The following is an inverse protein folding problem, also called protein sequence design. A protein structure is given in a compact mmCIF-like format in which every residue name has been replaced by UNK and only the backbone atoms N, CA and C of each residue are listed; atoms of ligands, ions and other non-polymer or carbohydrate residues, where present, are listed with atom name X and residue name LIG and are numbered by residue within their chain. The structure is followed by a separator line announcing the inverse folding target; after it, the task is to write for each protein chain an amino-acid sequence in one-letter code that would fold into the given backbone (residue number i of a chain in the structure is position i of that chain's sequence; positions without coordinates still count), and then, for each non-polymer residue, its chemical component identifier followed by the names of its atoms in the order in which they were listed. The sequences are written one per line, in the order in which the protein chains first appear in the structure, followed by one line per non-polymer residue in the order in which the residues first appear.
data_IF_792211969566
#
_entry.id   IF_792211969566
#
_cell.length_a   1.000
_cell.length_b   1.000
_cell.length_c   1.000
_cell.angle_alpha   90.00
_cell.angle_beta   90.00
_cell.angle_gamma   90.00
#
_symmetry.space_group_name_H-M   'P 1'
#
loop_
_entity.id
_entity.type
_entity.pdbx_description
1 polymer ?
#
# COMPACT_ATOMS: atom_id res chain seq x y z
N UNK A 1 -3.06 6.64 -16.07
CA UNK A 1 -3.15 5.76 -14.83
C UNK A 1 -2.43 6.60 -13.64
N UNK A 2 -3.08 7.07 -12.48
CA UNK A 2 -1.96 8.63 -11.87
C UNK A 2 -1.26 7.90 -10.59
N UNK A 3 -0.83 6.45 -10.66
CA UNK A 3 0.17 6.10 -10.05
C UNK A 3 1.98 6.69 -10.74
N UNK A 4 2.85 6.88 -9.51
CA UNK A 4 3.94 6.99 -9.83
C UNK A 4 4.94 6.46 -9.15
N UNK A 5 5.61 6.21 -9.39
CA UNK A 5 6.86 5.10 -9.34
C UNK A 5 7.82 5.77 -8.90
N UNK A 6 8.69 4.60 -7.56
CA UNK A 6 10.34 6.00 -7.30
C UNK A 6 10.71 4.39 -6.72
N UNK A 7 12.26 4.11 -6.95
CA UNK A 7 12.86 2.82 -6.31
C UNK A 7 11.45 1.69 -6.91
N UNK A 8 11.39 0.89 -5.86
CA UNK A 8 10.93 -0.39 -6.03
C UNK A 8 9.46 -0.15 -5.57
N UNK A 9 8.98 1.22 -5.42
CA UNK A 9 7.61 1.13 -4.78
C UNK A 9 7.07 1.95 -5.94
N UNK A 10 5.26 2.12 -6.28
CA UNK A 10 4.57 2.88 -7.01
C UNK A 10 3.48 4.00 -5.71
N UNK A 11 3.34 5.00 -6.10
CA UNK A 11 2.21 5.56 -5.13
C UNK A 11 1.30 6.04 -5.78
N UNK A 12 0.31 6.79 -4.99
CA UNK A 12 -0.66 7.05 -5.57
C UNK A 12 -1.56 8.38 -4.26
N UNK A 13 -1.79 9.30 -4.48
CA UNK A 13 -3.22 10.19 -4.15
C UNK A 13 -4.43 10.19 -4.12
N UNK A 14 -5.08 9.64 -3.42
CA UNK A 14 -6.52 9.75 -3.21
C UNK A 14 -7.31 10.97 -3.87
N UNK A 15 -8.12 10.82 -4.77
CA UNK A 15 -9.10 11.98 -5.19
C UNK A 15 -9.92 12.79 -4.20
N UNK A 16 -10.55 11.55 -2.89
CA UNK A 16 -11.60 11.89 -1.99
C UNK A 16 -10.56 11.88 -0.64
N UNK A 17 -11.48 13.04 0.66
CA UNK A 17 -11.08 12.94 1.55
C UNK A 17 -11.58 11.62 2.09
N UNK A 18 -10.92 11.28 3.29
CA UNK A 18 -11.68 9.81 4.32
C UNK A 18 -10.78 10.10 5.74
N UNK A 19 -11.43 9.20 6.47
CA UNK A 19 -10.90 8.63 7.72
C UNK A 19 -9.39 7.89 7.59
N UNK A 20 -8.49 7.85 8.66
CA UNK A 20 -7.43 6.93 8.41
C UNK A 20 -8.05 5.31 8.08
N UNK A 21 -8.62 4.74 8.97
CA UNK A 21 -9.43 3.73 8.30
C UNK A 21 -9.85 3.56 6.93
N UNK A 22 -10.42 4.30 6.35
CA UNK A 22 -11.52 4.41 5.30
C UNK A 22 -10.51 4.58 4.10
N UNK A 23 -9.18 5.35 4.24
CA UNK A 23 -7.86 5.58 3.61
C UNK A 23 -7.28 4.56 3.13
N UNK A 24 -7.10 3.60 4.40
CA UNK A 24 -6.88 2.41 4.47
C UNK A 24 -7.11 1.49 3.39
N UNK A 25 -8.68 0.99 3.53
CA UNK A 25 -9.87 0.08 2.57
C UNK A 25 -9.52 1.02 1.02
N UNK A 26 -9.32 2.09 0.86
CA UNK A 26 -9.02 2.73 -0.34
C UNK A 26 -7.85 2.32 -1.20
N UNK A 27 -6.85 2.18 -0.25
CA UNK A 27 -5.74 1.45 -0.88
C UNK A 27 -5.36 -0.30 -1.15
N UNK A 28 -6.85 -0.92 0.08
CA UNK A 28 -6.33 -2.69 -0.32
C UNK A 28 -7.31 -2.29 -1.33
N UNK A 29 -8.27 -1.90 -1.80
CA UNK A 29 -9.60 -2.05 -2.98
C UNK A 29 -8.33 -1.58 -4.10
N UNK A 30 -7.37 -0.67 -4.39
CA UNK A 30 -6.40 -0.80 -5.06
C UNK A 30 -5.32 -1.62 -5.65
N UNK A 31 -5.35 -2.86 -4.85
CA UNK A 31 -4.13 -3.80 -4.08
C UNK A 31 -2.86 -3.18 -4.41
N UNK A 32 -2.93 -2.37 -2.84
CA UNK A 32 -1.94 -1.90 -1.95
C UNK A 32 -2.06 -1.30 -0.77
N UNK A 33 -1.78 -0.60 -0.40
CA UNK A 33 -1.59 -0.52 1.05
C UNK A 33 -1.45 1.31 1.34
N UNK A 34 -1.96 1.97 2.54
CA UNK A 34 -1.30 2.99 3.12
C UNK A 34 0.54 3.34 2.96
N UNK A 35 0.86 4.16 2.48
CA UNK A 35 2.01 4.41 2.11
C UNK A 35 2.80 4.54 3.78
N UNK A 36 4.31 4.12 4.07
CA UNK A 36 5.12 3.76 4.32
C UNK A 36 6.32 4.23 4.12
N UNK A 37 7.06 5.06 4.90
CA UNK A 37 8.02 6.13 4.21
C UNK A 37 9.13 5.86 5.39
N UNK A 38 10.33 5.36 4.48
CA UNK A 38 11.78 4.69 5.41
C UNK A 38 13.13 5.50 5.17
N UNK A 39 13.11 6.46 4.07
CA UNK A 39 14.45 7.13 4.31
C UNK A 39 13.67 8.98 3.67
N UNK A 40 14.79 9.84 4.18
CA UNK A 40 14.80 11.38 3.11
C UNK A 40 14.21 11.21 2.08
N UNK A 41 14.66 10.75 1.00
CA UNK A 41 14.82 10.58 -0.42
C UNK A 41 13.08 10.42 -0.76
N UNK A 42 12.92 9.58 -0.36
CA UNK A 42 11.33 8.52 0.05
C UNK A 42 10.48 9.61 0.36
N UNK A 43 10.61 10.23 1.69
CA UNK A 43 9.72 11.32 1.75
C UNK A 43 9.64 12.37 0.86
N UNK A 44 10.80 13.31 0.60
CA UNK A 44 10.89 13.83 -0.48
C UNK A 44 10.02 13.78 -1.67
N UNK A 45 10.01 12.48 -2.37
CA UNK A 45 9.66 11.84 -3.29
C UNK A 45 7.58 12.14 -2.65
N UNK A 46 7.23 11.64 -2.02
CA UNK A 46 6.51 11.72 -1.65
C UNK A 46 5.21 12.92 -1.50
N UNK A 47 6.14 13.55 -0.32
CA UNK A 47 5.86 15.71 -0.97
C UNK A 47 5.92 15.92 -2.27
N UNK A 48 6.61 15.55 -3.32
CA UNK A 48 6.48 16.77 -4.54
C UNK A 48 5.18 16.02 -5.56
N UNK A 49 4.60 14.60 -4.74
CA UNK A 49 3.27 14.33 -5.38
C UNK A 49 2.24 15.01 -4.97
N UNK A 50 2.16 15.62 -3.87
CA UNK A 50 0.81 16.51 -2.83
C UNK A 50 0.42 17.45 -3.49
N UNK A 51 -1.12 17.75 -3.86
CA UNK A 51 -1.20 18.94 -4.28
C UNK A 51 -0.41 19.98 -4.10
N UNK A 52 -1.07 21.22 -4.77
CA UNK A 52 -0.93 22.67 -4.45
C UNK A 52 -1.69 22.94 -3.57
N UNK A 53 -1.23 23.72 -2.52
CA UNK A 53 -2.06 24.58 -1.77
C UNK A 53 -2.71 25.53 -2.24
N UNK A 54 -4.08 25.68 -2.35
CA UNK A 54 -4.76 26.70 -2.87
C UNK A 54 -5.05 27.73 -0.98
N UNK A 55 -5.17 29.02 -1.36
CA UNK A 55 -5.24 30.15 -0.03
C UNK A 55 -6.08 29.58 1.25
N UNK A 56 -6.66 28.18 0.88
CA UNK A 56 -8.04 27.95 2.17
C UNK A 56 -7.94 26.93 2.50
N UNK A 57 -7.21 25.70 2.22
CA UNK A 57 -7.75 24.39 2.98
C UNK A 57 -6.03 23.87 3.35
N UNK A 58 -6.11 23.66 4.92
CA UNK A 58 -4.67 22.74 4.97
C UNK A 58 -4.96 20.80 4.68
N UNK A 59 -4.06 20.86 3.63
CA UNK A 59 -4.49 19.48 2.99
C UNK A 59 -3.26 18.78 4.11
N UNK A 60 -4.47 17.37 4.58
CA UNK A 60 -4.06 16.33 5.25
C UNK A 60 -4.17 15.14 4.20
N UNK A 61 -3.02 14.21 4.27
CA UNK A 61 -2.80 13.19 3.80
C UNK A 61 -2.29 12.10 4.73
N UNK A 62 -3.24 10.87 4.76
CA UNK A 62 -2.84 9.98 5.89
C UNK A 62 -2.01 9.03 5.13
N UNK A 63 -0.99 8.35 6.41
CA UNK A 63 0.27 7.52 6.23
C UNK A 63 -0.53 6.52 6.53
N UNK A 64 0.21 5.13 6.53
CA UNK A 64 0.20 3.99 7.46
C UNK A 64 0.44 3.85 8.53
N UNK A 65 1.28 5.18 9.14
CA UNK A 65 1.62 4.85 10.49
C UNK A 65 0.01 5.47 11.75
N UNK A 66 0.58 4.19 12.79
CA UNK A 66 -0.66 4.11 14.04
C UNK A 66 0.80 4.32 15.23
N UNK A 67 -0.07 4.81 16.53
CA UNK A 67 0.46 4.81 17.51
C UNK A 67 0.00 3.43 18.10
N UNK A 68 1.25 2.41 19.03
CA UNK A 68 1.30 1.45 19.62
C UNK A 68 1.30 1.67 21.07
N UNK A 69 0.43 0.84 21.52
CA UNK A 69 0.88 0.77 23.29
C UNK A 69 0.88 2.35 24.25
N UNK A 70 1.05 2.54 25.06
CA UNK A 70 0.48 3.60 25.96
C UNK A 70 1.87 5.01 25.43
N UNK A 71 3.01 4.39 24.67
CA UNK A 71 4.48 5.13 24.68
C UNK A 71 3.85 6.48 23.42
N UNK A 72 4.07 7.79 23.82
CA UNK A 72 3.91 8.79 22.57
C UNK A 72 4.50 8.45 22.26
N UNK A 73 5.70 7.96 21.68
CA UNK A 73 6.65 8.01 20.59
C UNK A 73 6.76 6.97 19.79
N UNK A 74 6.24 5.54 20.12
CA UNK A 74 6.14 4.29 19.69
C UNK A 74 4.80 4.36 18.43
N UNK A 75 5.38 4.20 17.02
CA UNK A 75 4.13 3.96 16.22
C UNK A 75 4.83 2.34 15.15
N UNK A 76 3.60 2.09 14.25
CA UNK A 76 4.21 1.12 13.96
C UNK A 76 3.41 1.68 12.09
N UNK A 77 3.96 1.02 11.03
CA UNK A 77 3.57 1.00 9.73
C UNK A 77 2.43 -0.06 9.50
N UNK A 78 1.79 -0.23 8.88
CA UNK A 78 0.77 -0.80 8.57
C UNK A 78 0.99 -1.93 7.72
N UNK A 79 1.93 -1.75 6.50
CA UNK A 79 1.99 -2.96 6.62
C UNK A 79 3.41 -3.94 7.07
N UNK A 80 3.42 -3.54 8.14
CA UNK A 80 4.39 -4.35 9.14
C UNK A 80 5.76 -3.84 8.75
N UNK A 81 6.10 -3.41 8.00
CA UNK A 81 7.40 -2.71 7.89
C UNK A 81 8.22 -1.73 9.16
N UNK A 82 9.77 -1.50 9.32
CA UNK A 82 9.91 -1.06 10.44
C UNK A 82 9.92 0.10 10.37
N UNK A 83 9.57 0.93 11.68
CA UNK A 83 9.23 2.52 11.75
C UNK A 83 10.58 3.19 12.76
N UNK A 84 11.15 3.58 11.26
CA UNK A 84 12.96 3.83 11.95
C UNK A 84 13.21 5.43 11.35
N UNK A 85 12.55 6.05 10.22
CA UNK A 85 12.66 7.41 9.72
C UNK A 85 11.15 8.01 9.71
N UNK A 86 11.16 9.27 10.11
CA UNK A 86 10.53 10.32 10.74
C UNK A 86 10.65 11.73 10.31
N UNK A 87 9.20 12.40 9.74
CA UNK A 87 9.60 13.78 9.70
C UNK A 87 8.82 14.67 10.15
N UNK A 88 8.39 14.28 12.02
CA UNK A 88 7.99 15.40 12.31
C UNK A 88 8.15 16.25 12.31
N UNK A 89 6.54 17.15 12.40
CA UNK A 89 6.77 18.40 12.58
C UNK A 89 7.17 18.52 13.79
N UNK A 90 7.62 19.84 14.33
CA UNK A 90 8.34 20.28 15.45
C UNK A 90 7.45 20.49 17.05
N UNK A 91 7.25 19.96 17.73
CA UNK A 91 6.81 19.27 19.03
C UNK A 91 5.92 17.92 18.71
N UNK A 92 5.56 17.21 17.38
CA UNK A 92 5.04 16.39 17.01
C UNK A 92 5.91 14.75 17.25
N UNK A 93 5.84 14.18 17.85
CA UNK A 93 4.42 13.24 18.13
C UNK A 93 3.70 13.98 19.54
N UNK A 94 2.52 14.78 19.83
CA UNK A 94 2.06 15.33 21.10
C UNK A 94 1.38 14.53 22.23
N UNK A 95 0.58 13.85 21.23
CA UNK A 95 -0.81 13.15 21.60
C UNK A 95 -1.79 13.73 22.11
N UNK A 96 -2.18 14.84 21.43
CA UNK A 96 -3.16 16.07 21.95
C UNK A 96 -4.40 15.26 22.71
N UNK A 97 -4.75 15.37 23.94
CA UNK A 97 -6.17 14.90 24.44
C UNK A 97 -5.65 13.29 24.37
N UNK A 98 -4.73 12.43 24.33
CA UNK A 98 -4.60 11.34 24.19
C UNK A 98 -5.50 10.32 23.12
N UNK A 99 -5.81 11.35 22.10
CA UNK A 99 -6.70 10.91 20.87
C UNK A 99 -6.23 10.78 19.13
N UNK A 100 -4.71 11.60 19.38
CA UNK A 100 -4.08 11.31 18.17
C UNK A 100 -3.06 9.89 17.77
N UNK A 101 -3.61 9.23 17.49
CA UNK A 101 -3.31 7.86 17.23
C UNK A 101 -2.85 7.49 15.94
N UNK A 102 -3.00 8.56 14.93
CA UNK A 102 -2.56 8.09 13.35
C UNK A 102 -2.02 9.46 12.68
N UNK A 103 -1.18 9.09 11.61
CA UNK A 103 -0.34 9.87 11.92
C UNK A 103 -0.36 10.57 10.20
N UNK A 104 -0.41 11.79 9.52
CA UNK A 104 -0.74 12.19 8.60
C UNK A 104 0.37 13.60 8.28
N UNK A 105 0.50 13.37 6.92
CA UNK A 105 1.60 14.59 6.49
C UNK A 105 0.19 15.73 6.18
N UNK A 106 0.78 16.82 6.92
CA UNK A 106 0.22 18.45 6.41
C UNK A 106 1.08 18.69 5.60
N UNK A 107 0.46 20.02 4.57
CA UNK A 107 1.54 20.86 3.89
C UNK A 107 0.78 22.58 3.70
N UNK A 108 1.59 23.34 4.67
CA UNK A 108 1.05 24.58 4.62
C UNK A 108 1.28 25.21 3.49
N UNK A 109 0.70 26.55 3.38
CA UNK A 109 1.51 27.62 2.27
C UNK A 109 2.79 27.76 1.65
N UNK A 110 3.63 27.12 0.43
CA UNK A 110 5.20 27.94 0.87
C UNK A 110 5.54 26.81 1.83
N UNK A 111 5.32 25.78 2.25
CA UNK A 111 6.20 24.70 3.09
C UNK A 111 6.31 23.58 2.59
N UNK A 112 7.49 22.80 3.07
CA UNK A 112 7.62 21.71 3.04
C UNK A 112 6.49 21.16 3.81
N UNK A 113 6.25 19.71 3.68
CA UNK A 113 5.25 18.97 4.08
C UNK A 113 5.78 18.16 5.28
N UNK A 114 5.34 18.29 6.68
CA UNK A 114 5.83 17.24 7.73
C UNK A 114 4.55 16.57 8.30
N UNK A 115 5.13 15.75 9.14
CA UNK A 115 4.44 14.59 9.71
C UNK A 115 3.53 15.30 10.62
N UNK A 116 2.55 14.96 11.41
CA UNK A 116 1.97 15.23 12.43
C UNK A 116 1.24 13.80 13.21
N UNK A 117 1.12 13.62 14.27
CA UNK A 117 0.13 12.69 15.09
C UNK A 117 -1.04 13.46 15.05
N UNK A 118 -2.69 12.73 14.75
CA UNK A 118 -3.60 13.14 14.11
C UNK A 118 -4.64 12.68 14.72
N UNK A 119 -5.69 12.97 14.98
CA UNK A 119 -7.06 11.85 15.75
C UNK A 119 -7.48 11.63 14.38
N UNK A 120 -7.69 9.76 14.00
CA UNK A 120 -7.71 9.11 13.19
C UNK A 120 -9.13 9.38 12.31
N UNK A 121 -10.37 9.70 12.64
CA UNK A 121 -11.20 10.30 12.28
C UNK A 121 -11.21 11.60 11.62
N UNK A 122 -10.39 11.96 11.59
CA UNK A 122 -10.16 13.55 10.43
C UNK A 122 -10.04 12.85 9.16
N UNK A 123 -10.73 14.08 8.21
CA UNK A 123 -11.02 13.89 7.10
C UNK A 123 -9.38 14.27 6.30
N UNK A 124 -8.71 13.31 5.65
CA UNK A 124 -7.55 13.48 4.66
C UNK A 124 -7.55 12.54 3.45
N UNK A 125 -6.95 13.10 2.49
CA UNK A 125 -6.88 11.99 1.27
C UNK A 125 -5.18 10.61 1.52
N UNK A 126 -6.08 9.87 1.06
CA UNK A 126 -4.78 8.34 1.28
C UNK A 126 -3.96 9.10 0.19
N UNK A 127 -2.28 8.49 1.02
CA UNK A 127 -1.24 8.13 -0.15
C UNK A 127 -1.11 6.85 -0.08
N UNK A 128 -1.77 5.57 -1.06
CA UNK A 128 -1.30 4.56 -1.01
C UNK A 128 -0.06 4.55 -2.06
N UNK A 129 0.63 3.36 -1.01
CA UNK A 129 1.52 2.57 -2.01
C UNK A 129 1.45 1.08 -2.41
N UNK A 130 2.16 0.38 -3.06
CA UNK A 130 2.44 -0.84 -3.54
C UNK A 130 3.54 -1.11 -4.04
N UNK A 131 4.48 -2.41 -4.45
CA UNK A 131 5.43 -2.96 -5.05
C UNK A 131 5.42 -2.82 -6.72
N UNK A 132 6.53 -2.29 -6.61
CA UNK A 132 6.65 -2.04 -8.72
C UNK A 132 6.62 -3.49 -9.22
N UNK A 133 6.53 -4.75 -8.77
CA UNK A 133 6.18 -6.13 -9.08
C UNK A 133 4.10 -5.70 -8.97
N UNK A 134 3.94 -6.10 -7.82
CA UNK A 134 2.36 -5.91 -8.26
C UNK A 134 1.44 -5.06 -8.89
N UNK A 135 2.59 -3.63 -9.47
CA UNK A 135 1.99 -3.04 -9.90
C UNK A 135 2.05 -3.28 -11.51
N UNK A 136 3.29 -3.94 -11.67
CA UNK A 136 3.47 -4.70 -13.37
C UNK A 136 2.35 -6.21 -13.78
N UNK A 137 2.24 -6.48 -12.07
CA UNK A 137 1.59 -7.58 -12.40
C UNK A 137 -0.04 -7.14 -12.56
N UNK A 138 -0.38 -5.82 -12.03
CA UNK A 138 -2.20 -5.42 -12.30
C UNK A 138 -1.99 -4.46 -13.75
N UNK A 139 -1.14 -3.88 -14.18
CA UNK A 139 -0.79 -3.97 -15.71
C UNK A 139 -0.97 -4.80 -16.29
N UNK A 140 -0.02 -5.94 -15.92
CA UNK A 140 -0.59 -7.01 -17.18
C UNK A 140 -1.69 -7.77 -17.09
N UNK A 141 -2.37 -7.94 -15.99
CA UNK A 141 -4.01 -8.14 -16.04
C UNK A 141 -4.57 -7.19 -16.85
N UNK A 142 -4.40 -5.95 -16.61
CA UNK A 142 -5.78 -5.23 -17.49
C UNK A 142 -4.91 -5.05 -19.05
N UNK A 143 -3.69 -5.40 -19.07
CA UNK A 143 -3.90 -5.27 -20.67
C UNK A 143 -4.19 -6.55 -21.20
N UNK A 144 -4.04 -7.94 -20.56
CA UNK A 144 -5.01 -8.85 -20.63
C UNK A 144 -6.34 -9.01 -21.01
N UNK A 145 -6.92 -8.38 -20.01
CA UNK A 145 -8.68 -7.88 -19.91
C UNK A 145 -8.46 -7.21 -21.01
N UNK A 146 -7.91 -6.03 -22.26
CA UNK A 146 -7.83 -4.96 -22.77
C UNK A 146 -7.63 -5.50 -24.36
N UNK A 147 -6.07 -7.01 -24.14
CA UNK A 147 -5.98 -7.88 -25.51
C UNK A 147 -7.42 -8.48 -25.24
N UNK A 148 -8.21 -9.16 -24.34
CA UNK A 148 -9.28 -9.75 -24.73
C UNK A 148 -10.25 -9.08 -25.20
N UNK A 149 -10.50 -7.53 -25.40
CA UNK A 149 -11.57 -6.69 -25.98
C UNK A 149 -11.47 -6.51 -27.44
N UNK A 150 -9.89 -6.57 -27.71
CA UNK A 150 -9.15 -6.58 -29.08
C UNK A 150 -9.60 -7.85 -29.55
N UNK A 151 -8.96 -9.37 -28.76
CA UNK A 151 -9.88 -11.00 -28.72
C UNK A 151 -10.97 -11.30 -29.39
N UNK A 152 -12.40 -10.21 -28.55
CA UNK A 152 -13.32 -10.22 -29.42
C UNK A 152 -13.47 -10.09 -30.77
N UNK A 153 -12.69 -8.69 -31.01
CA UNK A 153 -12.85 -8.20 -32.38
C UNK A 153 -12.18 -9.49 -33.52
N UNK A 154 -11.19 -9.71 -32.94
CA UNK A 154 -10.16 -10.86 -33.80
C UNK A 154 -10.68 -12.23 -33.57
N UNK A 155 -11.63 -12.38 -32.66
CA UNK A 155 -12.43 -13.70 -32.40
C UNK A 155 -13.63 -13.45 -33.36
N UNK A 156 -14.27 -12.64 -33.70
CA UNK A 156 -15.12 -12.22 -34.58
C UNK A 156 -14.62 -12.33 -36.01
N UNK A 157 -13.19 -11.70 -36.18
CA UNK A 157 -12.61 -12.04 -37.87
C UNK A 157 -11.88 -13.68 -37.72
N UNK A 158 -11.56 -14.25 -36.67
CA UNK A 158 -11.42 -15.84 -36.33
C UNK A 158 -12.85 -16.87 -36.71
N UNK A 159 -13.50 -16.26 -36.48
CA UNK A 159 -14.87 -16.93 -36.33
C UNK A 159 -15.53 -16.97 -37.93
N UNK A 160 -14.93 -16.20 -38.33
CA UNK A 160 -14.94 -16.29 -40.55
C UNK A 160 -13.66 -17.17 -40.99
N UNK A 161 -13.24 -17.80 -40.06
CA UNK A 161 -11.46 -18.43 -40.18
C UNK A 161 -11.72 -19.96 -39.86
N UNK A 162 -12.60 -20.28 -38.51
CA UNK A 162 -12.76 -21.49 -37.78
C UNK A 162 -12.83 -22.37 -38.38
N UNK A 163 -12.91 -22.78 -39.28
CA UNK A 163 -12.47 -24.19 -40.06
C UNK A 163 -10.86 -24.76 -39.94
N UNK A 164 -10.30 -24.39 -39.30
CA UNK A 164 -9.04 -24.93 -39.57
C UNK A 164 -7.85 -25.41 -38.21
N UNK A 165 -7.81 -24.31 -37.06
CA UNK A 165 -6.83 -24.14 -36.14
C UNK A 165 -7.65 -24.39 -34.72
N UNK A 166 -6.80 -24.82 -33.46
CA UNK A 166 -5.89 -26.33 -33.49
C UNK A 166 -5.83 -26.40 -32.06
N UNK A 167 -6.32 -27.70 -31.40
CA UNK A 167 -6.63 -28.50 -30.11
C UNK A 167 -5.72 -27.84 -28.97
N UNK A 168 -4.64 -27.56 -29.51
CA UNK A 168 -3.35 -27.46 -28.78
C UNK A 168 -3.11 -25.69 -27.87
N UNK A 169 -3.75 -24.83 -28.68
CA UNK A 169 -3.86 -23.58 -28.30
C UNK A 169 -5.12 -23.48 -26.96
N UNK A 170 -6.01 -24.21 -27.16
CA UNK A 170 -7.24 -24.47 -25.88
C UNK A 170 -6.24 -25.13 -24.84
N UNK A 171 -5.95 -26.11 -24.79
CA UNK A 171 -4.83 -26.70 -23.87
C UNK A 171 -3.79 -25.44 -23.57
N UNK A 172 -2.69 -24.98 -23.78
CA UNK A 172 -1.94 -23.97 -23.56
C UNK A 172 -2.80 -22.88 -22.33
N UNK A 173 -3.87 -22.41 -23.20
CA UNK A 173 -5.00 -21.41 -22.44
C UNK A 173 -5.01 -21.89 -21.13
N UNK A 174 -5.60 -23.31 -21.13
CA UNK A 174 -6.03 -23.87 -19.63
C UNK A 174 -5.60 -23.60 -18.60
N UNK A 175 -3.89 -24.54 -19.34
CA UNK A 175 -2.53 -24.80 -18.53
C UNK A 175 -2.09 -23.39 -17.89
N UNK A 176 -2.26 -22.26 -18.47
CA UNK A 176 -2.00 -20.63 -17.98
C UNK A 176 -2.98 -20.33 -16.81
N UNK A 177 -4.11 -20.58 -16.96
CA UNK A 177 -5.40 -20.29 -15.86
C UNK A 177 -5.07 -21.06 -14.13
N UNK A 178 -4.62 -22.60 -14.31
CA UNK A 178 -3.95 -23.09 -13.52
C UNK A 178 -2.97 -22.80 -12.78
N UNK A 179 -2.17 -22.44 -13.54
CA UNK A 179 -1.13 -22.13 -12.78
C UNK A 179 -1.09 -20.05 -12.57
N UNK A 180 -1.46 -19.64 -12.51
CA UNK A 180 -2.10 -18.48 -11.45
C UNK A 180 -2.97 -18.98 -10.23
N UNK A 181 -3.40 -19.81 -10.49
CA UNK A 181 -4.61 -20.37 -9.68
C UNK A 181 -3.65 -20.61 -8.50
N UNK A 182 -2.55 -22.06 -8.98
CA UNK A 182 -1.61 -22.63 -7.88
C UNK A 182 -1.08 -21.29 -7.51
N UNK A 183 -0.49 -20.56 -8.20
CA UNK A 183 0.33 -19.13 -7.44
C UNK A 183 -0.03 -18.56 -6.42
N UNK A 184 -1.33 -18.02 -6.19
CA UNK A 184 -2.67 -17.47 -5.55
C UNK A 184 -2.69 -18.20 -4.43
N UNK A 185 -2.99 -19.83 -4.40
CA UNK A 185 -3.23 -20.34 -3.50
C UNK A 185 -2.10 -20.71 -2.57
N UNK A 186 -0.82 -20.76 -3.02
CA UNK A 186 0.80 -20.46 -2.51
C UNK A 186 1.07 -19.57 -2.25
N UNK A 187 1.02 -18.08 -2.33
CA UNK A 187 1.30 -17.27 -1.94
C UNK A 187 0.27 -16.75 -0.45
N UNK A 188 -0.78 -17.21 -0.68
CA UNK A 188 -1.55 -17.07 0.63
C UNK A 188 -0.84 -17.91 1.74
N UNK A 189 -0.83 -19.51 1.18
CA UNK A 189 0.05 -20.24 2.22
C UNK A 189 1.42 -19.54 3.45
N UNK A 190 2.09 -19.38 1.97
CA UNK A 190 3.82 -18.96 2.58
C UNK A 190 2.83 -17.55 3.39
N UNK A 191 2.62 -16.65 3.13
CA UNK A 191 2.03 -15.41 3.91
C UNK A 191 1.57 -16.11 5.57
N UNK A 192 0.58 -16.95 5.39
CA UNK A 192 0.23 -17.49 6.58
C UNK A 192 1.21 -18.10 7.58
N UNK A 193 2.50 -18.86 7.09
CA UNK A 193 4.02 -19.82 6.94
C UNK A 193 4.28 -18.75 8.05
N UNK A 194 4.48 -17.59 7.39
CA UNK A 194 5.55 -16.34 7.73
C UNK A 194 5.13 -15.83 9.06
N UNK A 195 3.97 -15.54 9.04
CA UNK A 195 3.15 -14.91 10.32
C UNK A 195 2.68 -15.68 11.63
N UNK A 196 3.23 -17.19 11.22
CA UNK A 196 3.22 -18.33 12.57
C UNK A 196 4.58 -17.96 13.25
N UNK A 197 5.70 -18.42 11.79
CA UNK A 197 6.97 -17.76 12.38
C UNK A 197 7.19 -16.54 13.00
N UNK A 198 6.99 -15.79 13.13
CA UNK A 198 6.88 -14.72 13.28
C UNK A 198 6.00 -14.11 14.96
N UNK A 199 4.94 -14.94 15.39
CA UNK A 199 4.43 -15.85 16.23
C UNK A 199 5.50 -16.33 17.24
N UNK A 200 5.54 -17.73 17.00
CA UNK A 200 6.79 -18.66 16.94
C UNK A 200 8.13 -17.85 17.84
N UNK A 201 8.71 -16.28 16.53
CA UNK A 201 10.66 -15.99 17.22
C UNK A 201 9.74 -15.20 18.38
N UNK A 202 8.46 -14.83 18.63
CA UNK A 202 8.24 -13.68 19.82
C UNK A 202 8.03 -14.39 21.03
N UNK A 203 7.64 -15.44 20.76
CA UNK A 203 7.05 -16.34 22.18
C UNK A 203 8.96 -16.91 22.44
N UNK A 204 9.87 -16.94 21.61
CA UNK A 204 11.27 -17.58 22.38
C UNK A 204 11.59 -16.26 22.61
N UNK A 205 12.01 -15.16 21.86
CA UNK A 205 12.41 -13.90 22.34
C UNK A 205 12.03 -13.82 23.80
N UNK A 206 10.71 -13.98 24.30
CA UNK A 206 10.04 -13.36 25.63
C UNK A 206 10.56 -14.83 26.80
N UNK A 207 10.75 -16.10 26.39
CA UNK A 207 11.61 -17.04 27.08
C UNK A 207 12.89 -17.10 27.46
N UNK A 208 13.58 -16.42 26.76
CA UNK A 208 15.02 -15.74 26.61
C UNK A 208 15.34 -14.41 27.42
N UNK A 209 13.98 -14.04 27.42
CA UNK A 209 14.01 -12.56 27.80
C UNK A 209 13.67 -12.98 29.54
N UNK A 210 13.49 -14.14 30.10
CA UNK A 210 12.69 -14.40 31.46
C UNK A 210 13.91 -14.80 32.28
N UNK A 211 14.57 -15.69 30.99
CA UNK A 211 15.86 -16.66 31.49
C UNK A 211 16.67 -15.69 31.78
N UNK A 212 17.13 -14.43 31.45
CA UNK A 212 17.76 -13.16 31.64
C UNK A 212 17.78 -12.46 32.52
N UNK A 213 16.68 -12.94 33.66
CA UNK A 213 16.44 -11.73 34.57
C UNK A 213 16.09 -12.64 36.05
N UNK A 214 16.51 -13.95 35.82
CA UNK A 214 16.59 -14.81 36.69
C UNK A 214 18.27 -14.89 37.64
#
# INVERSE_FOLDING_TARGET
LGWKWFGNKCYFVSGMKSTQKKAGEICSKMNGDLVSIHSKTENDFVQSMLGRVDLQEHYRYWLGAERVGNDQFQFQWSDGSTFKYSHWHRNDPNNVNNEENCVSMVRGIGREAVWIDDNCNKSGYAICQRSREQQLFVQMLHDLQNQTLLGDYLFISFDKQKKKINHHIYTIYKALVDVEKFFRENSQSVDQLNKAMKHIQTDVDTVEHTQKAN
#
